data_IF_958609312156
#
_entry.id   IF_958609312156
#
_cell.length_a   1.000
_cell.length_b   1.000
_cell.length_c   1.000
_cell.angle_alpha   90.00
_cell.angle_beta   90.00
_cell.angle_gamma   90.00
#
_symmetry.space_group_name_H-M   'P 1'
#
loop_
_entity.id
_entity.type
_entity.pdbx_description
1 polymer ?
#
# COMPACT_ATOMS: atom_id res chain seq x y z
N UNK A 1 -6.72 16.75 -17.32
CA UNK A 1 -7.20 18.33 -17.12
C UNK A 1 -8.18 18.03 -15.52
N UNK A 2 -7.77 17.33 -14.77
CA UNK A 2 -8.85 17.32 -13.52
C UNK A 2 -9.26 18.68 -12.45
N UNK A 3 -10.31 18.69 -13.28
CA UNK A 3 -11.21 19.49 -12.47
C UNK A 3 -10.98 19.25 -10.94
N UNK A 4 -10.63 20.48 -10.28
CA UNK A 4 -10.60 20.75 -8.77
C UNK A 4 -12.13 21.89 -9.05
N UNK A 5 -13.05 21.64 -8.33
CA UNK A 5 -14.44 22.09 -8.12
C UNK A 5 -14.59 21.98 -6.81
N UNK A 6 -14.71 23.37 -6.30
CA UNK A 6 -15.07 23.35 -5.12
C UNK A 6 -15.80 22.69 -4.33
N UNK A 7 -15.89 22.38 -3.16
CA UNK A 7 -16.77 21.82 -2.35
C UNK A 7 -16.63 21.47 -1.06
N UNK A 8 -17.56 22.77 0.19
CA UNK A 8 -17.74 21.81 1.43
C UNK A 8 -16.50 20.88 2.17
N UNK A 9 -15.74 21.78 2.96
CA UNK A 9 -15.26 21.80 4.47
C UNK A 9 -13.17 21.42 3.94
N UNK A 10 -12.51 22.19 4.05
CA UNK A 10 -11.10 22.19 3.44
C UNK A 10 -10.83 20.52 4.17
N UNK A 11 -10.95 19.69 4.85
CA UNK A 11 -11.04 18.23 5.11
C UNK A 11 -11.66 17.39 4.70
N UNK A 12 -11.69 16.58 3.22
CA UNK A 12 -12.76 15.18 3.13
C UNK A 12 -12.35 14.27 4.32
N UNK A 13 -13.71 13.83 3.76
CA UNK A 13 -14.06 12.65 5.31
C UNK A 13 -13.54 11.20 4.73
N UNK A 14 -13.80 10.51 5.50
CA UNK A 14 -13.58 8.93 5.66
C UNK A 14 -14.08 8.33 4.35
N UNK A 15 -15.58 8.66 4.45
CA UNK A 15 -16.40 8.23 3.39
C UNK A 15 -15.85 8.34 2.18
N UNK A 16 -15.44 9.69 1.97
CA UNK A 16 -14.84 10.07 0.73
C UNK A 16 -13.06 9.99 -0.11
N UNK A 17 -12.56 9.73 1.10
CA UNK A 17 -11.37 8.54 0.69
C UNK A 17 -11.83 7.51 0.40
N UNK A 18 -12.30 6.89 0.95
CA UNK A 18 -13.06 5.56 0.70
C UNK A 18 -13.39 4.94 -0.72
N UNK A 19 -14.36 6.33 -1.00
CA UNK A 19 -14.79 6.05 -2.58
C UNK A 19 -13.65 6.32 -3.40
N UNK A 20 -13.25 7.57 -2.98
CA UNK A 20 -11.58 7.84 -4.31
C UNK A 20 -10.83 6.21 -4.30
N UNK A 21 -10.45 5.68 -3.04
CA UNK A 21 -9.60 4.31 -3.25
C UNK A 21 -10.41 3.57 -3.91
N UNK A 22 -11.71 3.05 -3.46
CA UNK A 22 -12.15 2.20 -4.99
C UNK A 22 -12.62 2.47 -6.27
N UNK A 23 -12.63 3.68 -6.44
CA UNK A 23 -12.72 4.34 -7.95
C UNK A 23 -11.38 4.25 -8.67
N UNK A 24 -10.34 4.94 -7.85
CA UNK A 24 -9.08 5.06 -8.37
C UNK A 24 -8.54 4.17 -9.52
N UNK A 25 -8.33 4.38 -10.48
CA UNK A 25 -7.13 3.61 -11.27
C UNK A 25 -6.07 3.18 -10.81
N UNK A 26 -5.74 1.44 -10.19
CA UNK A 26 -5.02 1.33 -9.69
C UNK A 26 -3.25 1.23 -10.72
N UNK A 27 -2.28 1.78 -10.20
CA UNK A 27 -1.11 1.87 -10.20
C UNK A 27 -0.05 0.97 -9.87
N UNK A 28 1.07 0.99 -10.73
CA UNK A 28 2.51 0.05 -10.36
C UNK A 28 2.36 0.75 -9.35
N UNK A 29 2.97 0.01 -8.40
CA UNK A 29 3.90 0.27 -6.68
C UNK A 29 5.17 1.27 -7.24
N UNK A 30 5.75 1.44 -8.35
CA UNK A 30 7.08 1.73 -8.12
C UNK A 30 6.51 3.76 -8.54
N UNK A 31 5.42 3.52 -9.28
CA UNK A 31 4.59 5.22 -9.33
C UNK A 31 4.40 5.93 -8.14
N UNK A 32 4.01 4.94 -7.19
CA UNK A 32 3.63 5.86 -5.83
C UNK A 32 4.75 7.05 -5.19
N UNK A 33 3.77 8.37 -5.06
CA UNK A 33 4.14 9.95 -4.90
C UNK A 33 5.50 9.60 -4.00
N UNK A 34 6.61 10.53 -4.37
CA UNK A 34 7.72 10.54 -2.75
C UNK A 34 7.75 11.21 -1.85
N UNK A 35 6.51 12.29 -1.97
CA UNK A 35 7.17 13.55 -1.51
C UNK A 35 5.76 13.95 -0.99
N UNK A 36 4.72 13.04 -0.67
CA UNK A 36 3.62 13.56 -0.22
C UNK A 36 2.97 11.98 0.41
N UNK A 37 1.78 12.31 1.82
CA UNK A 37 1.38 11.43 2.47
C UNK A 37 0.19 11.35 2.59
N UNK A 38 -0.34 10.30 3.55
CA UNK A 38 -2.33 9.95 3.16
C UNK A 38 -2.44 8.67 3.49
N UNK A 39 -3.60 7.84 2.74
CA UNK A 39 -3.91 6.67 2.50
C UNK A 39 -3.76 6.20 1.53
N UNK A 40 -3.90 4.82 1.54
CA UNK A 40 -3.30 3.69 0.61
C UNK A 40 -4.27 2.65 0.57
N UNK A 41 -4.57 2.10 -0.57
CA UNK A 41 -5.05 0.49 -0.68
C UNK A 41 -3.90 -0.08 -1.47
N UNK A 42 -4.01 -1.02 -1.12
CA UNK A 42 -3.08 -2.25 -1.97
C UNK A 42 -3.92 -3.26 -2.59
N UNK A 43 -3.74 -3.21 -3.81
CA UNK A 43 -4.67 -4.09 -5.19
C UNK A 43 -3.91 -4.81 -5.32
N UNK A 44 -4.40 -6.56 -4.99
CA UNK A 44 -3.62 -7.84 -5.68
C UNK A 44 -3.46 -8.01 -7.16
N UNK A 45 -3.34 -9.34 -7.16
CA UNK A 45 -2.98 -9.84 -8.61
C UNK A 45 -4.60 -10.09 -8.81
N UNK A 46 -5.15 -9.93 -8.58
CA UNK A 46 -6.75 -10.51 -9.39
C UNK A 46 -7.62 -8.87 -9.07
N UNK A 47 -7.20 -8.00 -9.03
CA UNK A 47 -7.73 -6.72 -9.16
C UNK A 47 -8.41 -6.26 -8.19
N UNK A 48 -8.22 -6.97 -7.01
CA UNK A 48 -9.20 -6.52 -5.38
C UNK A 48 -8.38 -5.92 -4.79
N UNK A 49 -8.96 -4.91 -4.35
CA UNK A 49 -8.52 -4.12 -3.04
C UNK A 49 -8.12 -5.27 -1.94
N UNK A 50 -7.20 -4.99 -1.05
CA UNK A 50 -7.07 -6.34 -0.02
C UNK A 50 -6.48 -5.55 1.27
N UNK A 51 -6.15 -4.89 1.00
CA UNK A 51 -5.43 -3.86 2.68
C UNK A 51 -5.62 -2.19 2.21
N UNK A 52 -5.65 -1.48 3.98
CA UNK A 52 -5.87 -0.05 3.45
C UNK A 52 -4.79 -0.11 4.87
N UNK A 53 -4.19 1.03 4.19
CA UNK A 53 -3.11 1.66 4.84
C UNK A 53 -2.86 2.96 5.00
N UNK A 54 -1.91 3.60 5.97
CA UNK A 54 -1.74 5.24 5.80
C UNK A 54 -0.31 5.31 6.01
N UNK A 55 0.34 6.62 5.80
CA UNK A 55 2.05 7.14 5.89
C UNK A 55 1.82 7.83 7.26
N UNK A 56 1.58 7.88 8.38
CA UNK A 56 1.21 8.70 9.41
C UNK A 56 2.38 9.49 10.16
N UNK A 57 3.84 8.99 10.12
CA UNK A 57 4.98 9.58 10.28
C UNK A 57 5.25 10.36 8.83
N UNK A 58 5.98 11.84 9.62
CA UNK A 58 6.11 13.10 8.60
C UNK A 58 7.21 12.72 7.62
N UNK A 59 7.81 11.35 8.60
CA UNK A 59 9.41 10.70 7.64
C UNK A 59 8.59 9.71 6.58
N UNK A 60 7.57 9.47 6.31
CA UNK A 60 6.57 8.51 5.52
C UNK A 60 6.44 9.43 3.82
N UNK A 61 6.44 8.49 3.05
CA UNK A 61 5.74 8.78 2.05
C UNK A 61 5.23 7.73 1.02
N UNK A 62 4.08 7.70 0.14
CA UNK A 62 3.54 6.98 -0.23
C UNK A 62 4.74 5.75 -1.12
N UNK A 63 5.89 5.89 -1.81
CA UNK A 63 6.88 5.22 -1.89
C UNK A 63 7.53 4.46 -1.15
N UNK A 64 8.16 4.98 0.02
CA UNK A 64 8.74 4.36 1.00
C UNK A 64 7.75 3.13 1.64
N UNK A 65 6.16 3.28 2.05
CA UNK A 65 5.50 2.73 2.63
C UNK A 65 5.50 1.43 1.23
N UNK A 66 4.39 1.74 0.09
CA UNK A 66 4.12 1.13 -0.50
C UNK A 66 5.37 0.09 -1.50
N UNK A 67 6.18 1.21 -2.32
CA UNK A 67 6.75 0.24 -3.17
C UNK A 67 8.55 -0.68 -2.19
N UNK A 68 8.71 0.82 -1.41
CA UNK A 68 9.88 -0.22 -0.58
C UNK A 68 9.68 -1.11 0.81
N UNK A 69 8.31 -0.71 1.32
CA UNK A 69 8.45 -1.92 2.39
C UNK A 69 7.26 -2.75 1.69
N UNK A 70 6.23 -2.42 1.28
CA UNK A 70 5.33 -3.55 1.04
C UNK A 70 5.46 -4.46 0.16
N UNK A 71 6.10 -3.93 -0.93
CA UNK A 71 6.94 -5.18 -2.21
C UNK A 71 8.09 -5.73 -1.47
N UNK A 72 9.15 -4.73 -1.73
CA UNK A 72 10.46 -5.47 -1.17
C UNK A 72 10.83 -5.80 0.31
N UNK A 73 10.12 -5.53 1.63
CA UNK A 73 10.40 -5.69 3.23
C UNK A 73 10.24 -7.12 2.99
N UNK A 74 10.75 -7.20 4.56
CA UNK A 74 10.55 -8.20 5.17
C UNK A 74 9.48 -8.75 5.37
N UNK A 75 8.94 -10.15 5.47
CA UNK A 75 7.91 -10.90 5.77
C UNK A 75 6.98 -10.72 6.61
N UNK A 76 6.82 -9.61 7.22
CA UNK A 76 6.31 -9.02 8.34
C UNK A 76 4.52 -8.78 8.11
N UNK A 77 4.04 -8.27 9.48
CA UNK A 77 2.70 -7.90 9.30
C UNK A 77 2.57 -6.55 8.28
N UNK A 78 3.25 -5.79 8.86
CA UNK A 78 3.38 -4.38 8.13
C UNK A 78 3.92 -4.15 6.42
N UNK A 79 4.39 -5.27 6.02
CA UNK A 79 4.69 -5.37 4.75
C UNK A 79 3.58 -6.78 4.08
N UNK A 80 2.49 -5.99 4.18
CA UNK A 80 1.14 -6.70 3.02
C UNK A 80 2.09 -7.67 2.33
N UNK A 81 2.40 -7.16 1.24
CA UNK A 81 2.37 -8.29 0.05
C UNK A 81 3.79 -8.78 0.28
N UNK A 82 4.86 -8.48 1.08
CA UNK A 82 5.59 -9.09 1.35
C UNK A 82 5.56 -10.66 2.01
N UNK A 83 4.53 -10.09 2.89
CA UNK A 83 3.58 -11.66 3.69
C UNK A 83 3.05 -11.91 3.16
N UNK A 84 2.06 -11.89 2.54
CA UNK A 84 0.99 -12.37 1.58
C UNK A 84 1.70 -13.56 0.07
N UNK A 85 2.60 -13.20 -0.30
CA UNK A 85 2.92 -13.97 -1.71
C UNK A 85 4.47 -14.25 -0.79
N UNK A 86 4.58 -14.67 0.48
CA UNK A 86 5.36 -15.44 1.06
C UNK A 86 4.66 -17.15 1.31
N UNK A 87 4.32 -17.64 0.18
CA UNK A 87 3.81 -19.01 -0.29
C UNK A 87 4.47 -19.64 -1.24
N UNK A 88 4.16 -20.94 -1.05
CA UNK A 88 4.59 -22.07 -2.47
C UNK A 88 6.32 -21.88 -2.94
N UNK A 89 6.92 -21.27 -4.04
CA UNK A 89 8.00 -21.14 -4.55
C UNK A 89 8.45 -19.65 -4.42
N UNK A 90 7.76 -18.73 -3.56
CA UNK A 90 8.10 -17.64 -2.83
C UNK A 90 8.58 -17.26 -1.86
N UNK A 91 8.09 -18.62 -0.65
CA UNK A 91 8.14 -18.64 0.22
C UNK A 91 9.80 -19.09 0.58
N UNK A 92 10.07 -18.47 1.94
CA UNK A 92 11.69 -18.26 2.56
C UNK A 92 11.41 -18.26 4.08
N UNK A 93 12.65 -18.65 4.47
CA UNK A 93 13.44 -18.92 5.80
C UNK A 93 14.28 -17.01 6.08
N UNK A 94 14.31 -15.63 6.27
CA UNK A 94 14.93 -15.22 5.93
C UNK A 94 16.16 -15.13 6.80
N UNK A 95 16.29 -15.71 7.98
CA UNK A 95 17.79 -15.85 8.57
C UNK A 95 18.06 -17.61 8.74
N UNK A 96 17.54 -18.48 8.09
CA UNK A 96 18.02 -19.55 8.18
C UNK A 96 18.87 -19.61 6.93
N UNK A 97 20.19 -20.09 7.34
CA UNK A 97 21.61 -20.09 6.88
C UNK A 97 21.67 -21.32 5.80
N UNK A 98 20.82 -22.25 5.84
CA UNK A 98 20.64 -23.35 4.65
C UNK A 98 19.65 -23.09 4.13
N UNK A 99 18.59 -22.39 3.84
CA UNK A 99 18.05 -21.97 2.68
C UNK A 99 17.90 -20.58 2.02
N UNK A 100 19.54 -20.24 2.27
CA UNK A 100 19.75 -18.78 2.04
C UNK A 100 20.03 -18.71 0.28
N UNK A 101 20.39 -19.22 -0.20
CA UNK A 101 20.59 -19.68 -1.37
C UNK A 101 19.02 -19.32 -2.43
N UNK A 102 18.02 -20.74 -2.30
CA UNK A 102 16.69 -20.42 -2.62
C UNK A 102 16.07 -19.23 -2.01
N UNK A 103 16.24 -18.86 -0.85
CA UNK A 103 15.27 -17.49 0.17
C UNK A 103 15.52 -16.57 -0.53
N UNK A 104 16.49 -16.59 -1.37
CA UNK A 104 17.23 -14.92 -1.92
C UNK A 104 16.73 -15.27 -3.68
N UNK A 105 16.33 -16.44 -4.16
CA UNK A 105 15.25 -16.82 -5.18
C UNK A 105 14.27 -16.19 -5.49
N UNK A 106 13.24 -16.76 -4.22
CA UNK A 106 12.30 -17.00 -4.04
C UNK A 106 11.83 -15.55 -3.58
N UNK A 107 12.81 -14.41 -2.94
CA UNK A 107 12.56 -13.04 -2.59
C UNK A 107 12.47 -12.66 -4.05
N UNK A 108 13.55 -12.44 -4.57
CA UNK A 108 13.95 -12.01 -6.09
C UNK A 108 12.02 -12.50 -6.71
N UNK A 109 11.78 -13.58 -7.06
CA UNK A 109 10.70 -13.82 -7.94
C UNK A 109 8.99 -13.18 -7.09
N UNK A 110 9.08 -12.96 -5.91
CA UNK A 110 7.77 -12.47 -5.11
C UNK A 110 8.28 -11.00 -5.62
N UNK A 111 9.60 -10.52 -5.43
CA UNK A 111 9.29 -9.16 -5.61
C UNK A 111 9.30 -8.74 -7.31
N UNK A 112 9.31 -9.52 -8.30
CA UNK A 112 9.05 -9.61 -9.42
C UNK A 112 7.80 -9.50 -9.37
N UNK A 113 6.93 -10.11 -9.21
CA UNK A 113 5.46 -10.64 -9.11
C UNK A 113 4.41 -10.10 -8.76
N UNK A 114 4.62 -9.38 -7.38
CA UNK A 114 4.63 -8.30 -7.11
C UNK A 114 4.44 -6.87 -7.94
N UNK A 115 5.80 -6.08 -8.81
CA UNK A 115 5.70 -5.76 -9.20
C UNK A 115 4.81 -5.23 -10.77
N UNK A 116 4.91 -6.40 -11.18
CA UNK A 116 4.00 -7.06 -12.62
C UNK A 116 2.85 -6.77 -12.02
N UNK A 117 2.05 -7.84 -11.28
CA UNK A 117 0.97 -8.16 -11.56
C UNK A 117 0.27 -7.19 -10.05
N UNK A 118 0.69 -7.01 -9.07
CA UNK A 118 -0.19 -5.88 -7.96
C UNK A 118 -0.09 -4.68 -8.06
N UNK A 119 -1.05 -3.95 -7.71
CA UNK A 119 -0.87 -2.52 -7.69
C UNK A 119 -1.40 -1.96 -6.61
N UNK A 120 -1.59 -0.09 -6.86
CA UNK A 120 -1.64 0.32 -5.50
C UNK A 120 -2.43 1.76 -5.72
N UNK A 121 -3.91 1.84 -4.87
CA UNK A 121 -4.28 3.70 -4.90
C UNK A 121 -4.09 4.62 -4.04
N UNK A 122 -3.88 5.65 -3.92
CA UNK A 122 -3.56 6.80 -2.96
C UNK A 122 -4.16 7.54 -3.13
N UNK A 123 -4.80 8.72 -2.09
CA UNK A 123 -5.62 9.38 -1.86
C UNK A 123 -4.27 10.17 -0.93
N UNK A 124 -3.84 11.77 -1.26
CA UNK A 124 -2.72 12.30 -0.93
C UNK A 124 -4.03 13.16 0.31
N UNK A 125 -3.34 13.07 1.30
CA UNK A 125 -3.62 14.47 2.74
C UNK A 125 -2.47 15.17 2.94
N UNK A 126 -3.04 16.44 3.04
CA UNK A 126 -2.70 17.73 4.09
C UNK A 126 -1.80 17.25 5.50
N UNK A 127 -0.74 17.46 5.66
CA UNK A 127 0.00 17.30 6.81
C UNK A 127 -0.06 17.12 7.92
N UNK A 128 -0.94 18.47 7.78
CA UNK A 128 -1.85 18.91 8.98
C UNK A 128 -3.23 18.04 9.83
N UNK A 129 -3.39 17.06 8.79
CA UNK A 129 -4.46 15.96 9.18
C UNK A 129 -4.42 14.86 9.92
N UNK A 130 -5.61 14.47 11.01
CA UNK A 130 -5.02 13.50 11.59
C UNK A 130 -5.23 12.52 10.78
N UNK A 131 -4.30 11.87 9.85
CA UNK A 131 -4.23 10.68 9.04
C UNK A 131 -4.45 9.61 9.66
N UNK A 132 -4.06 9.06 11.26
CA UNK A 132 -3.94 7.92 11.84
C UNK A 132 -5.39 7.49 12.07
N UNK A 133 -5.98 8.82 12.38
CA UNK A 133 -7.86 8.62 13.05
C UNK A 133 -8.70 8.65 11.46
N UNK A 134 -8.40 9.05 10.44
CA UNK A 134 -8.65 9.05 8.99
C UNK A 134 -8.67 7.39 8.47
N UNK A 135 -7.60 6.99 8.70
CA UNK A 135 -7.10 5.29 8.36
C UNK A 135 -8.23 4.49 9.31
N UNK A 136 -8.45 4.58 10.36
CA UNK A 136 -9.33 3.73 11.52
C UNK A 136 -10.84 4.03 10.72
N UNK A 137 -11.23 5.44 10.87
CA UNK A 137 -12.70 5.62 10.17
C UNK A 137 -12.75 4.96 8.64
N UNK A 138 -11.80 4.95 7.88
CA UNK A 138 -12.28 4.24 6.26
C UNK A 138 -11.90 2.90 6.83
N UNK A 139 -11.36 2.03 7.30
CA UNK A 139 -11.14 1.09 7.72
C UNK A 139 -12.67 0.33 8.13
N UNK A 140 -13.01 1.25 8.57
CA UNK A 140 -14.69 0.92 9.62
C UNK A 140 -15.36 0.47 9.21
N UNK A 141 -15.56 1.93 7.50
CA UNK A 141 -16.47 1.45 6.81
C UNK A 141 -16.12 0.72 6.09
N UNK A 142 -15.19 0.35 5.11
CA UNK A 142 -14.95 -1.39 4.38
C UNK A 142 -15.17 -2.43 5.08
N UNK A 143 -14.94 -2.13 6.34
CA UNK A 143 -15.54 -3.70 6.56
C UNK A 143 -17.11 -3.57 7.23
N UNK A 144 -17.99 -2.68 6.35
CA UNK A 144 -19.63 -3.17 6.57
C UNK A 144 -20.22 -3.68 5.19
#
# INVERSE_FOLDING_TARGET
>A
MMNFLSRGSDTPDAKEILEQLLEATPQPTAMAPRDCRGIYGLVDHFGDLRYIGSTTSESETFYKRIHQRHRTGSETTSHYFSRMYKTGRMWRQRNDPATKADGDIAKKLRNEFVAEYCKAVWVPLADALDIARLEQEVIALADQ
#
